data_IF_872869081938
#
_entry.id   IF_872869081938
#
_cell.length_a   1.000
_cell.length_b   1.000
_cell.length_c   1.000
_cell.angle_alpha   90.00
_cell.angle_beta   90.00
_cell.angle_gamma   90.00
#
_symmetry.space_group_name_H-M   'P 1'
#
loop_
_entity.id
_entity.type
_entity.pdbx_description
1 polymer ?
#
# COMPACT_ATOMS: atom_id res chain seq x y z
N UNK A 1 -7.61 3.56 20.38
CA UNK A 1 -8.09 1.99 19.74
C UNK A 1 -7.59 1.97 18.82
N UNK A 2 -7.68 1.13 18.14
CA UNK A 2 -6.38 0.55 17.72
C UNK A 2 -7.49 -0.72 16.17
N UNK A 3 -8.61 -0.41 15.97
CA UNK A 3 -9.23 -1.50 15.25
C UNK A 3 -9.74 -1.15 13.97
N UNK A 4 -8.87 0.13 13.55
CA UNK A 4 -9.26 0.37 12.13
C UNK A 4 -8.00 0.36 11.13
N UNK A 5 -8.00 -0.45 10.03
CA UNK A 5 -7.12 -0.43 9.00
C UNK A 5 -7.11 0.12 7.96
N UNK A 6 -6.66 1.11 6.96
CA UNK A 6 -7.03 1.24 5.62
C UNK A 6 -6.55 0.18 4.56
N UNK A 7 -7.69 -0.03 3.97
CA UNK A 7 -7.64 -0.98 2.65
C UNK A 7 -6.69 0.17 1.77
N UNK A 8 -6.48 -1.14 0.96
CA UNK A 8 -5.81 -0.80 -0.47
C UNK A 8 -6.99 -0.36 -1.90
N UNK A 9 -7.92 0.02 -1.36
CA UNK A 9 -8.95 0.66 -2.52
C UNK A 9 -9.60 1.82 -1.75
N UNK A 10 -10.61 2.95 -2.60
CA UNK A 10 -11.05 4.08 -2.04
C UNK A 10 -12.39 3.71 -2.29
N UNK A 11 -13.49 4.41 -1.80
CA UNK A 11 -15.43 4.52 -2.15
C UNK A 11 -15.49 4.82 -3.42
N UNK A 12 -16.43 4.93 -4.11
CA UNK A 12 -17.01 5.42 -5.63
C UNK A 12 -16.37 7.05 -5.56
N UNK A 13 -16.58 7.61 -4.41
CA UNK A 13 -16.04 9.01 -4.21
C UNK A 13 -15.04 9.71 -4.08
N UNK A 14 -13.93 8.13 -3.95
CA UNK A 14 -12.40 8.67 -3.75
C UNK A 14 -12.19 8.45 -2.73
N UNK A 15 -12.93 8.41 -1.39
CA UNK A 15 -12.74 8.65 -0.13
C UNK A 15 -11.50 7.32 0.41
N UNK A 16 -11.37 7.51 1.50
CA UNK A 16 -10.26 6.25 2.04
C UNK A 16 -11.26 5.34 2.63
N UNK A 17 -11.22 3.79 2.41
CA UNK A 17 -12.14 2.99 2.70
C UNK A 17 -11.11 2.30 3.71
N UNK A 18 -12.10 2.33 5.23
CA UNK A 18 -11.41 1.61 6.43
C UNK A 18 -11.93 -0.03 6.71
N UNK A 19 -11.18 -0.53 7.43
CA UNK A 19 -11.65 -1.78 8.30
C UNK A 19 -11.47 -1.96 9.71
N UNK A 20 -12.70 -1.99 10.52
CA UNK A 20 -12.74 -2.19 11.66
C UNK A 20 -12.29 -4.23 11.60
N UNK A 21 -11.17 -3.85 12.51
CA UNK A 21 -10.65 -5.46 12.87
C UNK A 21 -10.41 -6.00 14.10
N UNK A 22 -11.48 -6.56 14.59
CA UNK A 22 -10.68 -7.19 15.98
C UNK A 22 -9.95 -8.36 15.17
N UNK A 23 -9.89 -9.16 14.40
CA UNK A 23 -9.43 -10.34 13.79
C UNK A 23 -8.81 -10.04 12.37
N UNK A 24 -7.31 -9.93 12.69
CA UNK A 24 -6.42 -10.00 11.59
C UNK A 24 -6.73 -10.88 10.55
N UNK A 25 -7.06 -12.54 11.06
CA UNK A 25 -7.64 -13.30 9.50
C UNK A 25 -9.17 -12.92 9.20
N UNK A 26 -9.49 -12.21 9.33
CA UNK A 26 -10.99 -11.88 8.60
C UNK A 26 -10.42 -12.18 7.45
N UNK A 27 -11.79 -12.71 5.93
CA UNK A 27 -11.37 -12.81 5.32
C UNK A 27 -11.48 -11.59 4.41
N UNK A 28 -11.94 -10.23 4.54
CA UNK A 28 -11.42 -8.92 4.17
C UNK A 28 -10.26 -8.60 4.16
N UNK A 29 -9.44 -9.30 5.25
CA UNK A 29 -7.91 -8.55 5.92
C UNK A 29 -7.58 -9.24 5.07
N UNK A 30 -7.65 -10.57 5.05
CA UNK A 30 -6.65 -11.39 4.04
C UNK A 30 -6.63 -11.23 2.10
N UNK A 31 -8.13 -10.52 1.95
CA UNK A 31 -8.17 -10.21 0.65
C UNK A 31 -7.70 -8.95 0.36
N UNK A 32 -7.73 -7.77 1.58
CA UNK A 32 -6.63 -6.65 1.24
C UNK A 32 -5.31 -7.21 1.20
N UNK A 33 -4.35 -8.05 1.82
CA UNK A 33 -2.89 -8.75 1.86
C UNK A 33 -2.77 -8.70 0.37
N UNK A 34 -3.51 -9.45 -0.34
CA UNK A 34 -3.94 -10.11 -1.50
C UNK A 34 -3.54 -8.38 -2.33
N UNK A 35 -4.20 -8.07 -2.30
CA UNK A 35 -4.14 -6.86 -3.36
C UNK A 35 -3.04 -6.10 -3.16
N UNK A 36 -2.78 -5.79 -1.57
CA UNK A 36 -1.66 -4.67 -1.19
C UNK A 36 -0.71 -5.66 -2.09
N UNK A 37 -0.29 -6.98 -1.77
CA UNK A 37 0.52 -7.75 -2.59
C UNK A 37 0.96 -7.22 -3.93
N UNK A 38 -0.23 -7.10 -4.36
CA UNK A 38 -0.92 -6.90 -6.34
C UNK A 38 -0.14 -5.43 -6.94
N UNK A 39 -0.46 -4.65 -5.63
CA UNK A 39 -0.30 -3.41 -6.03
C UNK A 39 1.09 -3.46 -6.18
N UNK A 40 2.25 -3.63 -4.99
CA UNK A 40 3.58 -3.52 -5.36
C UNK A 40 4.02 -3.94 -6.27
N UNK A 41 4.14 -5.63 -6.59
CA UNK A 41 4.20 -6.38 -7.59
C UNK A 41 3.70 -5.09 -9.00
N UNK A 42 2.80 -5.01 -9.31
CA UNK A 42 2.36 -3.80 -10.53
C UNK A 42 3.30 -2.84 -10.33
N UNK A 43 3.79 -2.19 -9.49
CA UNK A 43 4.33 -1.05 -9.26
C UNK A 43 5.77 -1.00 -9.42
N UNK A 44 6.54 -2.39 -8.88
CA UNK A 44 8.18 -3.16 -9.02
C UNK A 44 7.96 -2.93 -11.33
N UNK A 45 7.29 -3.46 -11.50
CA UNK A 45 6.89 -3.91 -13.00
C UNK A 45 7.09 -2.42 -14.13
N UNK A 46 6.08 -1.54 -13.30
CA UNK A 46 5.96 -0.45 -14.43
C UNK A 46 7.21 0.10 -14.04
N UNK A 47 7.72 0.14 -12.60
CA UNK A 47 9.38 1.16 -12.72
C UNK A 47 9.83 0.17 -13.48
N UNK A 48 10.41 -0.98 -13.53
CA UNK A 48 11.08 -1.39 -14.46
C UNK A 48 11.27 -1.16 -15.87
N UNK A 49 9.50 -0.86 -16.21
CA UNK A 49 9.18 -0.13 -17.13
C UNK A 49 9.64 0.87 -18.18
N UNK A 50 9.13 1.97 -16.69
CA UNK A 50 9.84 3.12 -17.10
C UNK A 50 11.24 3.47 -17.45
N UNK A 51 12.40 2.47 -16.61
CA UNK A 51 13.48 2.80 -17.02
C UNK A 51 14.20 2.41 -17.96
N UNK A 52 13.64 1.57 -18.71
CA UNK A 52 13.54 0.76 -20.05
C UNK A 52 13.01 1.99 -20.90
N UNK A 53 12.11 2.59 -20.75
CA UNK A 53 11.53 3.46 -21.40
C UNK A 53 11.79 4.74 -21.96
N UNK A 54 12.79 5.22 -20.58
CA UNK A 54 13.54 6.52 -20.42
C UNK A 54 14.66 6.32 -20.46
N UNK A 55 15.69 5.42 -21.39
CA UNK A 55 16.70 4.62 -21.81
C UNK A 55 16.46 5.09 -23.15
N UNK A 56 15.31 5.31 -23.96
CA UNK A 56 15.37 5.27 -25.03
C UNK A 56 14.73 6.76 -25.33
N UNK A 57 15.89 7.44 -26.59
CA UNK A 57 15.72 8.66 -26.93
C UNK A 57 14.94 8.99 -27.63
N UNK A 58 14.23 7.94 -28.54
CA UNK A 58 13.24 8.50 -29.38
C UNK A 58 11.76 8.10 -28.50
N UNK A 59 11.53 7.74 -27.59
CA UNK A 59 10.44 7.69 -26.87
C UNK A 59 9.65 9.24 -27.30
N UNK A 60 8.01 8.51 -27.54
CA UNK A 60 7.29 9.63 -27.78
C UNK A 60 6.63 10.34 -26.63
N UNK A 61 6.31 11.76 -27.17
CA UNK A 61 5.57 12.45 -26.29
C UNK A 61 4.28 11.55 -25.56
N UNK A 62 3.49 11.30 -26.50
CA UNK A 62 2.35 10.40 -26.03
C UNK A 62 2.75 8.99 -24.63
N UNK A 63 3.57 8.62 -25.46
CA UNK A 63 4.23 7.27 -24.82
C UNK A 63 4.82 7.96 -22.74
N UNK A 64 5.51 9.03 -22.94
CA UNK A 64 5.90 9.35 -21.85
C UNK A 64 4.19 9.98 -20.78
N UNK A 65 3.58 10.45 -21.60
CA UNK A 65 2.11 11.03 -20.76
C UNK A 65 1.68 9.64 -20.40
N UNK A 66 1.44 8.86 -21.31
CA UNK A 66 0.70 7.30 -20.66
C UNK A 66 1.61 6.90 -19.37
N UNK A 67 2.28 6.93 -19.76
CA UNK A 67 3.65 6.40 -18.45
C UNK A 67 3.57 7.42 -17.27
N UNK A 68 3.57 8.24 -17.45
CA UNK A 68 3.46 9.29 -16.13
C UNK A 68 1.98 8.88 -15.62
N UNK A 69 0.83 8.92 -16.13
CA UNK A 69 -0.15 8.49 -15.54
C UNK A 69 -0.49 7.53 -14.69
N UNK A 70 0.45 6.12 -15.33
CA UNK A 70 0.50 5.02 -14.73
C UNK A 70 1.29 5.20 -13.27
N UNK A 71 2.25 5.92 -13.67
CA UNK A 71 3.33 5.91 -12.49
C UNK A 71 2.72 7.23 -11.81
N UNK A 72 1.45 7.70 -11.62
CA UNK A 72 0.59 8.30 -10.53
C UNK A 72 -0.39 7.37 -9.92
N UNK A 73 -0.88 6.89 -10.86
CA UNK A 73 -1.95 5.28 -10.08
C UNK A 73 -0.72 4.73 -9.40
N UNK A 74 0.12 3.93 -9.85
CA UNK A 74 0.75 3.29 -9.27
C UNK A 74 1.16 3.59 -7.61
N UNK A 75 1.51 5.10 -7.55
CA UNK A 75 2.52 5.73 -6.76
C UNK A 75 1.60 5.82 -5.83
N UNK A 76 0.17 6.43 -6.16
CA UNK A 76 -0.89 6.62 -5.16
C UNK A 76 -1.20 5.45 -4.15
N UNK A 77 -1.32 4.16 -5.32
CA UNK A 77 -1.36 2.96 -4.68
C UNK A 77 -0.07 2.47 -3.44
N UNK A 78 0.62 2.84 -3.94
CA UNK A 78 2.22 2.14 -3.13
C UNK A 78 1.95 2.96 -2.12
N UNK A 79 1.52 4.45 -1.67
CA UNK A 79 1.68 5.31 -0.81
C UNK A 79 1.03 5.24 0.12
N UNK A 80 -0.41 3.79 -0.24
CA UNK A 80 -1.85 4.11 0.48
C UNK A 80 -0.87 2.50 1.26
N UNK A 81 -0.43 2.11 0.53
CA UNK A 81 -0.20 0.39 0.88
C UNK A 81 0.99 0.77 2.23
N UNK A 82 2.05 1.53 1.71
CA UNK A 82 3.57 1.89 3.03
C UNK A 82 2.46 2.74 4.17
N UNK A 83 1.34 3.76 4.20
CA UNK A 83 0.88 4.42 5.21
C UNK A 83 -0.13 3.39 5.99
N UNK A 84 -0.79 2.18 5.08
CA UNK A 84 -1.71 1.08 6.02
C UNK A 84 -0.76 0.43 6.98
N UNK A 85 0.33 0.23 6.53
CA UNK A 85 1.71 -1.06 6.99
C UNK A 85 2.00 -0.18 8.24
N UNK A 86 2.64 1.12 8.26
CA UNK A 86 3.11 2.22 8.78
C UNK A 86 2.13 2.34 10.28
N UNK A 87 1.05 2.13 9.96
CA UNK A 87 -0.03 2.37 11.27
C UNK A 87 -0.08 1.19 11.83
N UNK A 88 -0.10 0.07 10.69
CA UNK A 88 -0.12 -1.74 11.82
C UNK A 88 1.33 -2.05 12.90
N UNK A 89 2.22 -1.38 11.98
CA UNK A 89 3.31 -1.79 12.68
C UNK A 89 3.74 -0.96 14.23
N UNK A 90 3.28 0.76 13.94
CA UNK A 90 2.47 1.09 15.14
C UNK A 90 1.88 0.78 15.98
N UNK A 91 0.68 0.42 15.93
CA UNK A 91 0.50 -0.22 17.12
C UNK A 91 0.70 -1.82 17.67
N UNK A 92 1.30 -2.67 16.73
CA UNK A 92 2.22 -3.68 17.20
C UNK A 92 3.55 -3.36 17.66
N UNK A 93 4.08 -2.15 17.33
CA UNK A 93 5.19 -1.94 18.42
C UNK A 93 4.65 -1.52 19.20
N UNK A 94 3.59 -1.15 19.80
CA UNK A 94 3.13 -0.09 21.23
C UNK A 94 2.67 -1.72 22.09
N UNK A 95 2.16 -2.43 21.62
CA UNK A 95 1.67 -3.79 21.76
C UNK A 95 3.30 -4.75 22.48
N UNK A 96 4.01 -4.71 21.49
CA UNK A 96 5.45 -5.34 22.12
C UNK A 96 5.89 -4.90 23.25
N UNK A 97 6.10 -3.61 23.21
CA UNK A 97 6.80 -2.57 24.22
C UNK A 97 5.95 -2.72 25.45
N UNK A 98 4.42 -3.09 25.54
CA UNK A 98 4.21 -2.92 26.34
C UNK A 98 4.15 -4.34 27.24
N UNK A 99 3.82 -5.49 26.00
CA UNK A 99 4.48 -6.64 27.14
C UNK A 99 5.76 -6.87 27.37
N UNK A 100 6.84 -6.45 26.73
CA UNK A 100 8.51 -5.95 27.00
C UNK A 100 8.12 -5.49 28.35
N UNK A 101 7.58 -4.63 29.03
CA UNK A 101 7.55 -4.12 30.15
C UNK A 101 7.55 -4.63 30.74
N UNK A 102 5.74 -5.82 30.62
CA UNK A 102 5.41 -6.92 31.78
C UNK A 102 6.52 -7.58 32.01
N UNK A 103 7.22 -7.89 31.35
CA UNK A 103 7.90 -9.22 31.20
C UNK A 103 8.97 -8.82 32.05
N UNK A 104 9.77 -7.55 32.22
CA UNK A 104 10.56 -7.44 32.90
C UNK A 104 10.55 -7.14 34.26
N UNK A 105 9.27 -7.16 34.69
CA UNK A 105 8.76 -7.04 36.12
C UNK A 105 7.85 -8.26 36.61
#
# INVERSE_FOLDING_TARGET
MNGLRLLPWSSPEGKPCYLATDDSNSRLSRKADEIEALQLAMGAQLLAHAGALLDEDKAASGELRFLARRLVEALTDVLRVAESRGQRLLVCGEQGADERNQADQ
#
